data_IF_478655192437
#
_entry.id   IF_478655192437
#
_cell.length_a   1.000
_cell.length_b   1.000
_cell.length_c   1.000
_cell.angle_alpha   90.00
_cell.angle_beta   90.00
_cell.angle_gamma   90.00
#
_symmetry.space_group_name_H-M   'P 1'
#
loop_
_entity.id
_entity.type
_entity.pdbx_description
1 polymer ?
#
# COMPACT_ATOMS: atom_id res chain seq x y z
N UNK A 1 -26.20 -20.86 3.11
CA UNK A 1 -24.96 -19.62 2.69
C UNK A 1 -24.38 -18.58 3.47
N UNK A 2 -24.55 -19.45 4.99
CA UNK A 2 -23.56 -18.59 6.03
C UNK A 2 -22.27 -18.71 6.47
N UNK A 3 -21.06 -19.32 5.47
CA UNK A 3 -20.27 -20.27 5.98
C UNK A 3 -18.95 -19.95 5.25
N UNK A 4 -18.30 -18.83 4.94
CA UNK A 4 -16.91 -17.80 4.40
C UNK A 4 -16.74 -16.61 4.60
N UNK A 5 -17.64 -16.15 5.71
CA UNK A 5 -16.65 -15.12 6.30
C UNK A 5 -15.63 -15.56 6.76
N UNK A 6 -14.36 -15.31 6.58
CA UNK A 6 -13.02 -15.11 6.95
C UNK A 6 -13.11 -14.26 8.26
N UNK A 7 -12.38 -15.00 9.45
CA UNK A 7 -12.04 -14.62 10.37
C UNK A 7 -12.45 -13.10 10.62
N UNK A 8 -11.41 -12.39 9.65
CA UNK A 8 -11.24 -10.97 9.56
C UNK A 8 -12.30 -10.08 9.03
N UNK A 9 -13.05 -10.69 8.53
CA UNK A 9 -14.61 -10.08 8.00
C UNK A 9 -15.42 -9.90 9.26
N UNK A 10 -14.96 -10.34 10.33
CA UNK A 10 -16.03 -9.98 11.23
C UNK A 10 -15.89 -9.03 12.60
N UNK A 11 -14.75 -7.81 12.19
CA UNK A 11 -14.10 -6.59 12.57
C UNK A 11 -15.01 -5.58 12.82
N UNK A 12 -16.10 -6.28 11.56
CA UNK A 12 -17.45 -4.59 11.27
C UNK A 12 -18.28 -4.86 12.23
N UNK A 13 -18.47 -5.87 13.56
CA UNK A 13 -19.03 -5.32 14.74
C UNK A 13 -18.39 -4.88 15.73
N UNK A 14 -16.60 -5.04 15.57
CA UNK A 14 -15.89 -4.71 17.06
C UNK A 14 -14.37 -4.20 16.30
N UNK A 15 -14.05 -3.13 15.54
CA UNK A 15 -13.29 -3.38 14.86
C UNK A 15 -11.72 -2.59 15.51
N UNK A 16 -11.95 -2.74 16.77
CA UNK A 16 -10.64 -2.52 17.94
C UNK A 16 -10.60 -3.44 18.95
N UNK A 17 -11.23 -4.68 18.76
CA UNK A 17 -11.40 -5.44 19.89
C UNK A 17 -11.85 -6.55 19.27
N UNK A 18 -11.50 -6.68 17.84
CA UNK A 18 -11.74 -8.15 16.97
C UNK A 18 -10.41 -9.38 17.75
N UNK A 19 -11.41 -10.66 18.06
CA UNK A 19 -10.40 -11.71 18.77
C UNK A 19 -10.29 -13.13 17.70
N UNK A 20 -9.23 -13.59 17.53
CA UNK A 20 -9.67 -14.96 17.32
C UNK A 20 -8.63 -15.73 18.15
N UNK A 21 -9.43 -16.59 18.80
CA UNK A 21 -9.96 -17.62 19.92
C UNK A 21 -9.75 -17.00 21.13
N UNK A 22 -8.18 -17.04 21.89
CA UNK A 22 -8.36 -16.06 22.87
C UNK A 22 -7.39 -15.08 22.80
N UNK A 23 -6.67 -14.99 21.32
CA UNK A 23 -6.18 -14.04 21.08
C UNK A 23 -6.49 -12.35 20.28
N UNK A 24 -6.69 -11.29 21.10
CA UNK A 24 -7.58 -10.37 20.79
C UNK A 24 -6.24 -9.58 19.65
N UNK A 25 -6.74 -9.42 18.47
CA UNK A 25 -6.13 -8.37 17.54
C UNK A 25 -6.52 -7.44 17.19
N UNK A 26 -5.39 -6.22 17.07
CA UNK A 26 -6.23 -4.91 17.91
C UNK A 26 -6.16 -4.58 15.62
N UNK A 27 -7.12 -3.61 15.33
CA UNK A 27 -6.83 -3.51 13.87
C UNK A 27 -6.33 -2.80 13.57
N UNK A 28 -5.45 -1.97 14.41
CA UNK A 28 -4.32 -0.92 13.89
C UNK A 28 -2.93 -1.46 13.62
N UNK A 29 -2.96 -2.98 13.94
CA UNK A 29 -1.64 -4.02 13.93
C UNK A 29 -2.67 -4.72 12.27
N UNK A 30 -3.43 -4.62 11.76
CA UNK A 30 -3.52 -4.87 10.54
C UNK A 30 -2.69 -4.49 9.26
N UNK A 31 -1.41 -4.90 8.89
CA UNK A 31 -1.13 -4.20 8.28
C UNK A 31 0.00 -5.16 6.56
N UNK A 32 -1.12 -6.01 6.69
CA UNK A 32 -0.97 -7.09 5.30
C UNK A 32 -1.77 -6.56 4.26
N UNK A 33 -0.92 -6.70 3.17
CA UNK A 33 -1.13 -6.89 1.67
C UNK A 33 -2.92 -7.14 0.88
N UNK A 34 -3.53 -7.25 1.95
CA UNK A 34 -4.78 -7.78 1.61
C UNK A 34 -5.98 -6.45 1.29
N UNK A 35 -5.40 -5.47 1.73
CA UNK A 35 -6.12 -4.10 1.22
C UNK A 35 -5.49 -4.20 -0.36
N UNK A 36 -4.28 -4.16 -0.89
CA UNK A 36 -3.38 -4.00 -2.36
C UNK A 36 -4.09 -4.66 -3.18
N UNK A 37 -4.64 -6.50 -2.54
CA UNK A 37 -4.99 -6.96 -3.27
C UNK A 37 -6.50 -7.46 -3.94
N UNK A 38 -7.39 -6.39 -3.54
CA UNK A 38 -8.68 -5.92 -4.08
C UNK A 38 -8.91 -4.49 -4.80
N UNK A 39 -7.64 -3.75 -4.74
CA UNK A 39 -7.94 -2.49 -5.07
C UNK A 39 -7.81 -2.24 -6.50
N UNK A 40 -7.28 -3.09 -7.26
CA UNK A 40 -7.29 -2.96 -9.11
C UNK A 40 -8.55 -2.39 -9.70
N UNK A 41 -9.74 -2.66 -9.02
CA UNK A 41 -11.01 -2.41 -10.48
C UNK A 41 -11.35 -1.14 -9.76
N UNK A 42 -11.06 -0.49 -8.51
CA UNK A 42 -10.87 0.66 -8.07
C UNK A 42 -10.17 1.83 -8.45
N UNK A 43 -8.52 1.07 -9.22
CA UNK A 43 -7.87 1.64 -9.52
C UNK A 43 -8.41 2.27 -10.96
N UNK A 44 -9.02 0.94 -11.91
CA UNK A 44 -8.93 1.29 -13.09
C UNK A 44 -10.07 1.72 -13.81
N UNK A 45 -11.40 1.73 -12.65
CA UNK A 45 -12.66 2.77 -12.29
C UNK A 45 -12.38 4.81 -12.56
N UNK A 46 -11.13 4.80 -11.90
CA UNK A 46 -11.06 6.08 -11.47
C UNK A 46 -9.93 6.58 -12.57
N UNK A 47 -9.38 5.92 -13.39
CA UNK A 47 -7.96 6.24 -14.19
C UNK A 47 -7.96 7.78 -14.89
N UNK A 48 -7.09 8.43 -14.72
CA UNK A 48 -7.22 10.05 -14.98
C UNK A 48 -7.81 10.28 -13.79
N UNK A 49 -8.61 10.35 -12.74
CA UNK A 49 -8.96 11.27 -11.34
C UNK A 49 -7.98 10.39 -10.15
N UNK A 50 -6.80 11.00 -9.62
CA UNK A 50 -5.95 10.83 -8.95
C UNK A 50 -6.66 10.92 -7.31
N UNK A 51 -6.97 11.80 -7.31
CA UNK A 51 -8.07 12.17 -5.82
C UNK A 51 -9.27 11.21 -5.61
N UNK A 52 -9.64 10.92 -6.65
CA UNK A 52 -10.80 10.07 -6.68
C UNK A 52 -10.17 8.63 -6.47
N UNK A 53 -9.36 8.50 -6.84
CA UNK A 53 -8.18 6.71 -7.03
C UNK A 53 -7.78 7.19 -5.24
N UNK A 54 -7.21 7.68 -5.17
CA UNK A 54 -6.70 7.92 -3.25
C UNK A 54 -8.05 7.76 -2.32
N UNK A 55 -9.08 8.79 -2.28
CA UNK A 55 -9.89 8.29 -1.92
C UNK A 55 -10.87 7.35 -1.82
N UNK A 56 -11.00 6.99 -2.72
CA UNK A 56 -11.35 5.48 -2.86
C UNK A 56 -10.97 4.21 -2.45
N UNK A 57 -9.67 4.30 -2.50
CA UNK A 57 -8.45 3.46 -2.05
C UNK A 57 -8.49 3.71 -0.72
N UNK A 58 -8.33 4.18 -0.15
CA UNK A 58 -8.04 4.76 1.18
C UNK A 58 -9.55 4.10 2.21
N UNK A 59 -10.57 4.71 1.72
CA UNK A 59 -11.78 4.03 2.11
C UNK A 59 -12.05 2.80 2.34
N UNK A 60 -11.97 2.21 1.47
CA UNK A 60 -11.89 0.71 0.67
C UNK A 60 -10.95 0.00 1.70
N UNK A 61 -9.47 0.35 1.98
CA UNK A 61 -8.80 0.05 2.82
C UNK A 61 -9.23 0.22 3.99
N UNK A 62 -8.98 0.82 4.97
CA UNK A 62 -9.08 0.88 6.33
C UNK A 62 -11.21 0.44 6.81
N UNK A 63 -11.38 -0.18 5.94
CA UNK A 63 -12.75 -1.15 6.07
C UNK A 63 -12.22 -2.52 7.17
N UNK A 64 -11.28 -2.81 6.40
CA UNK A 64 -10.39 -3.89 6.84
C UNK A 64 -9.16 -4.35 7.40
N UNK A 65 -8.29 -2.59 7.42
CA UNK A 65 -6.95 -2.56 7.62
C UNK A 65 -6.61 -1.19 8.51
N UNK A 66 -6.56 -1.74 9.63
CA UNK A 66 -6.19 -0.53 10.49
C UNK A 66 -4.77 0.16 10.05
N UNK A 67 -3.47 -0.05 10.00
CA UNK A 67 -2.11 0.00 10.06
C UNK A 67 -1.90 0.53 8.46
N UNK A 68 -0.77 1.79 8.54
CA UNK A 68 -0.40 2.73 7.92
C UNK A 68 0.01 1.84 6.40
N UNK A 69 1.10 0.73 6.37
CA UNK A 69 1.77 -0.18 5.90
C UNK A 69 0.33 -0.38 4.83
N UNK A 70 -0.62 -1.46 4.95
CA UNK A 70 -1.60 -1.80 3.97
C UNK A 70 -2.47 -0.46 3.51
N UNK A 71 -2.66 0.46 4.15
CA UNK A 71 -3.60 1.38 3.61
C UNK A 71 -2.51 1.89 2.02
N UNK A 72 -0.77 2.70 2.51
CA UNK A 72 -0.16 2.98 1.80
C UNK A 72 0.25 2.16 0.47
N UNK A 73 0.17 0.75 1.28
CA UNK A 73 0.67 -0.23 0.25
C UNK A 73 -0.50 -0.09 -1.14
N UNK A 74 -1.32 -0.02 -0.64
CA UNK A 74 -3.08 -0.37 -1.28
C UNK A 74 -3.09 1.03 -2.43
N UNK A 75 -2.33 2.21 -1.79
CA UNK A 75 -2.04 3.52 -2.47
C UNK A 75 -1.49 3.16 -3.69
N UNK A 76 -0.07 2.96 -3.03
CA UNK A 76 1.34 3.53 -4.06
C UNK A 76 0.56 2.43 -5.31
N UNK A 77 -0.19 1.27 -5.10
CA UNK A 77 -0.64 -0.01 -6.42
C UNK A 77 -1.19 1.14 -6.90
N UNK A 78 -2.40 1.54 -6.68
CA UNK A 78 -3.48 2.70 -7.43
C UNK A 78 -2.72 3.26 -7.87
N UNK A 79 -1.65 4.30 -7.73
CA UNK A 79 -1.56 5.48 -8.25
C UNK A 79 -0.50 4.98 -9.01
N UNK A 80 0.20 3.89 -8.98
CA UNK A 80 1.36 3.35 -10.20
C UNK A 80 0.38 2.78 -10.91
N UNK A 81 -0.80 2.24 -11.02
CA UNK A 81 -1.39 1.77 -12.08
C UNK A 81 -2.18 3.14 -12.95
N UNK A 82 -2.74 3.84 -12.00
CA UNK A 82 -2.70 5.67 -13.02
C UNK A 82 -1.48 6.20 -13.48
N UNK A 83 -0.76 5.87 -13.08
CA UNK A 83 0.97 6.77 -13.76
C UNK A 83 1.38 5.85 -15.20
N UNK A 84 0.94 4.42 -14.81
CA UNK A 84 1.63 3.75 -16.22
C UNK A 84 0.75 3.76 -17.06
N UNK A 85 -0.61 3.82 -16.85
CA UNK A 85 -1.55 4.32 -17.99
C UNK A 85 -1.64 5.66 -18.64
N UNK A 86 -0.70 6.90 -18.10
CA UNK A 86 0.07 7.68 -18.86
C UNK A 86 1.26 6.97 -19.95
N UNK A 87 1.97 6.28 -19.58
CA UNK A 87 3.13 5.60 -20.84
C UNK A 87 2.43 4.92 -22.14
N UNK A 88 3.27 5.39 -23.06
CA UNK A 88 3.12 5.04 -24.08
C UNK A 88 4.04 3.63 -23.84
N UNK A 89 3.94 2.43 -24.89
CA UNK A 89 4.73 1.28 -24.72
C UNK A 89 6.47 1.72 -25.19
N UNK A 90 5.91 2.59 -26.14
CA UNK A 90 7.39 2.69 -26.94
C UNK A 90 7.93 3.97 -25.83
N UNK A 91 7.77 4.59 -25.38
CA UNK A 91 8.70 5.58 -24.29
C UNK A 91 8.73 5.31 -22.62
N UNK A 92 8.33 4.01 -22.41
CA UNK A 92 7.91 3.64 -21.11
C UNK A 92 9.61 3.38 -20.47
N UNK A 93 10.14 4.20 -19.72
CA UNK A 93 11.59 4.59 -18.77
C UNK A 93 10.88 4.20 -17.30
N UNK A 94 11.75 3.31 -17.00
CA UNK A 94 11.43 2.29 -15.54
C UNK A 94 12.06 3.39 -14.72
N UNK A 95 13.42 4.32 -14.79
CA UNK A 95 14.04 5.13 -14.50
C UNK A 95 12.79 6.25 -14.13
N UNK A 96 12.59 7.16 -14.81
CA UNK A 96 11.60 8.20 -15.03
C UNK A 96 10.65 8.23 -14.62
N UNK A 97 10.11 6.54 -14.64
CA UNK A 97 8.61 6.28 -13.82
C UNK A 97 8.80 6.31 -12.42
N UNK A 98 9.91 5.78 -12.02
CA UNK A 98 10.38 5.53 -10.12
C UNK A 98 10.64 7.26 -10.08
N UNK A 99 11.26 7.97 -10.53
CA UNK A 99 12.06 9.35 -10.53
C UNK A 99 10.27 10.26 -10.42
N UNK A 100 9.14 9.80 -11.05
CA UNK A 100 8.21 11.00 -10.93
C UNK A 100 7.23 10.46 -9.87
N UNK A 101 6.93 9.19 -9.80
CA UNK A 101 6.30 8.31 -8.47
C UNK A 101 6.86 8.94 -7.01
N UNK A 102 8.58 9.53 -7.23
CA UNK A 102 9.18 8.98 -6.00
C UNK A 102 9.17 11.02 -5.47
N UNK A 103 9.59 12.13 -6.42
CA UNK A 103 9.54 13.17 -6.23
C UNK A 103 8.32 13.47 -5.75
N UNK A 104 6.89 13.18 -5.67
CA UNK A 104 5.68 13.45 -5.58
C UNK A 104 5.28 12.55 -4.40
N UNK A 105 6.01 11.86 -4.07
CA UNK A 105 5.47 10.69 -3.34
C UNK A 105 4.36 10.86 -1.79
N UNK A 106 5.05 12.03 -1.34
CA UNK A 106 4.36 12.89 -0.44
C UNK A 106 3.07 13.06 -0.75
N UNK A 107 2.89 13.77 -1.50
CA UNK A 107 1.38 14.46 -2.41
C UNK A 107 0.64 13.69 -3.17
N UNK A 108 1.52 12.66 -3.48
CA UNK A 108 0.47 11.47 -3.75
C UNK A 108 -0.14 10.50 -3.00
N UNK A 109 0.52 10.33 -1.85
CA UNK A 109 -0.20 9.92 -0.47
C UNK A 109 -0.93 10.62 0.52
N UNK A 110 -0.63 11.81 0.52
CA UNK A 110 -1.60 12.76 1.28
C UNK A 110 -3.21 12.32 1.24
N UNK A 111 -3.63 12.21 2.24
CA UNK A 111 -4.89 12.09 1.98
C UNK A 111 -5.80 13.54 2.69
N UNK A 112 -6.89 13.93 1.50
CA UNK A 112 -8.01 15.60 2.54
C UNK A 112 -8.62 14.31 3.08
N UNK A 113 -8.69 14.55 4.57
CA UNK A 113 -9.06 13.39 5.24
C UNK A 113 -11.12 14.30 5.59
N UNK A 114 -10.95 16.00 4.86
CA UNK A 114 -12.11 16.57 5.21
C UNK A 114 -13.27 16.00 4.04
N UNK A 115 -12.80 15.19 3.64
CA UNK A 115 -13.52 15.00 2.13
C UNK A 115 -14.28 13.21 2.35
N UNK A 116 -14.11 12.72 3.51
CA UNK A 116 -14.14 11.28 3.76
C UNK A 116 -15.23 11.45 4.85
N UNK A 117 -17.07 11.13 4.44
CA UNK A 117 -17.52 10.83 5.52
C UNK A 117 -16.89 9.96 6.25
N UNK A 118 -17.66 10.21 7.95
CA UNK A 118 -17.55 9.52 8.73
C UNK A 118 -15.68 9.22 9.14
N UNK A 119 -14.76 9.84 8.47
CA UNK A 119 -13.71 9.79 8.64
C UNK A 119 -13.53 10.37 10.50
N UNK A 120 -13.90 11.18 11.11
CA UNK A 120 -13.50 11.87 12.36
C UNK A 120 -13.94 10.76 13.08
N UNK A 121 -14.62 10.33 13.14
CA UNK A 121 -15.03 9.11 14.09
C UNK A 121 -13.67 8.24 14.10
N UNK A 122 -13.60 7.68 13.07
CA UNK A 122 -12.53 6.65 12.71
C UNK A 122 -11.42 7.37 12.97
N UNK A 123 -10.89 8.42 12.83
CA UNK A 123 -9.67 8.83 13.55
C UNK A 123 -9.87 8.77 15.29
N UNK A 124 -11.01 9.19 15.75
CA UNK A 124 -10.76 9.09 17.07
C UNK A 124 -10.46 7.67 17.91
N UNK A 125 -11.35 6.91 16.90
CA UNK A 125 -11.48 5.20 17.45
C UNK A 125 -9.96 5.13 17.23
N UNK A 126 -9.52 5.40 16.40
CA UNK A 126 -7.72 5.15 15.62
C UNK A 126 -6.95 5.67 16.77
N UNK A 127 -7.27 6.66 16.99
CA UNK A 127 -6.29 7.68 18.21
C UNK A 127 -6.30 7.07 19.38
N UNK A 128 -7.71 6.79 19.78
CA UNK A 128 -7.96 6.33 21.39
C UNK A 128 -6.98 5.16 21.92
N UNK A 129 -6.25 5.68 23.39
CA UNK A 129 -5.25 4.18 23.51
C UNK A 129 -4.35 3.63 22.69
N UNK A 130 -3.90 4.68 22.17
CA UNK A 130 -2.43 3.95 21.39
C UNK A 130 -1.58 5.01 21.69
N UNK A 131 -0.60 4.59 21.90
CA UNK A 131 0.65 5.05 22.04
C UNK A 131 1.09 6.38 21.02
N UNK A 132 1.15 6.40 19.80
CA UNK A 132 0.60 7.70 18.70
C UNK A 132 -0.36 7.86 17.73
N UNK A 133 -0.68 8.68 17.57
CA UNK A 133 -1.87 9.22 16.70
C UNK A 133 -1.95 8.60 14.99
N UNK A 134 -2.78 8.37 14.44
CA UNK A 134 -2.91 7.67 13.24
C UNK A 134 -1.92 8.75 12.06
N UNK A 135 -2.14 9.85 12.05
CA UNK A 135 -1.27 11.35 11.05
C UNK A 135 0.15 10.84 11.42
N UNK A 136 1.01 10.45 12.56
CA UNK A 136 2.15 10.60 12.54
C UNK A 136 2.20 9.29 12.40
N UNK A 137 1.87 8.42 12.55
CA UNK A 137 2.38 6.84 12.42
C UNK A 137 2.20 6.69 10.55
N UNK A 138 1.10 7.02 10.01
CA UNK A 138 0.73 7.41 8.46
C UNK A 138 2.27 8.10 7.83
N UNK A 139 2.25 9.04 8.25
CA UNK A 139 3.45 9.89 8.34
C UNK A 139 4.93 9.20 8.56
N UNK A 140 5.35 8.66 9.54
CA UNK A 140 6.75 7.57 9.12
C UNK A 140 6.57 6.88 8.16
N UNK A 141 5.67 6.01 8.12
CA UNK A 141 5.58 5.31 7.17
C UNK A 141 5.75 5.73 5.21
N UNK A 142 5.14 6.81 5.07
CA UNK A 142 5.85 7.45 4.01
C UNK A 142 7.36 7.60 3.73
N UNK A 143 7.68 8.35 4.65
CA UNK A 143 9.41 8.32 5.04
C UNK A 143 10.04 7.31 4.84
N UNK A 144 9.71 6.14 5.59
CA UNK A 144 9.85 4.74 5.05
C UNK A 144 9.70 4.25 3.77
N UNK A 145 8.72 4.63 3.18
CA UNK A 145 8.80 4.45 1.24
C UNK A 145 9.38 5.36 0.54
N UNK A 146 9.48 6.49 0.99
CA UNK A 146 10.07 7.44 0.01
C UNK A 146 11.93 7.14 -0.14
N UNK A 147 12.17 6.57 1.08
CA UNK A 147 13.56 6.00 1.60
C UNK A 147 13.51 4.58 0.42
N UNK A 148 12.68 4.02 0.72
CA UNK A 148 12.62 2.71 -0.28
C UNK A 148 12.12 2.66 -2.25
N UNK A 149 11.83 3.39 -2.12
CA UNK A 149 11.67 4.71 -3.85
C UNK A 149 12.76 5.02 -4.44
N UNK A 150 13.46 5.48 -3.15
CA UNK A 150 15.23 5.86 -3.45
C UNK A 150 15.73 4.14 -3.56
N UNK A 151 15.75 3.49 -2.99
CA UNK A 151 16.46 2.41 -3.07
C UNK A 151 15.89 1.74 -4.44
N UNK A 152 15.07 1.24 -4.54
CA UNK A 152 14.69 0.95 -5.56
C UNK A 152 15.43 1.62 -7.27
N UNK A 153 15.16 2.92 -7.55
CA UNK A 153 15.79 3.29 -8.19
C UNK A 153 17.38 3.32 -8.27
N UNK A 154 17.98 3.06 -7.32
CA UNK A 154 19.19 2.68 -7.31
C UNK A 154 19.55 1.03 -7.88
N UNK A 155 18.60 0.36 -7.23
CA UNK A 155 18.97 -0.58 -7.44
C UNK A 155 18.59 -1.71 -8.93
N UNK A 156 17.69 -0.73 -9.44
CA UNK A 156 17.29 -0.65 -10.87
C UNK A 156 18.14 -0.11 -11.79
N UNK A 157 19.25 0.65 -11.48
CA UNK A 157 20.15 1.71 -12.01
C UNK A 157 21.23 0.83 -12.11
N UNK A 158 21.82 -0.21 -10.87
CA UNK A 158 22.79 -0.38 -10.66
C UNK A 158 22.58 -1.89 -10.50
N UNK A 159 21.54 -2.33 -11.07
CA UNK A 159 21.14 -3.85 -11.58
C UNK A 159 21.93 -4.83 -10.54
N UNK A 160 21.35 -4.25 -9.48
CA UNK A 160 21.71 -5.31 -8.31
C UNK A 160 20.48 -6.45 -8.23
N UNK A 161 21.46 -7.59 -7.62
CA UNK A 161 20.49 -8.89 -7.62
C UNK A 161 19.34 -8.66 -6.89
N UNK A 162 18.39 -9.55 -7.12
CA UNK A 162 16.77 -9.45 -6.87
C UNK A 162 16.74 -9.19 -5.75
N UNK A 163 17.60 -10.59 -4.45
CA UNK A 163 16.94 -11.40 -4.12
C UNK A 163 17.69 -10.13 -2.74
N UNK A 164 18.66 -9.44 -2.79
CA UNK A 164 19.14 -8.20 -1.97
C UNK A 164 18.11 -7.05 -1.85
N UNK A 165 17.70 -6.70 -3.13
CA UNK A 165 16.53 -5.94 -2.93
C UNK A 165 15.11 -6.20 -2.42
N UNK A 166 14.61 -7.31 -2.73
CA UNK A 166 13.49 -8.02 -1.66
C UNK A 166 13.79 -8.02 -0.28
N UNK A 167 14.54 -8.58 0.27
CA UNK A 167 15.65 -8.26 1.67
C UNK A 167 15.85 -6.58 2.15
N UNK A 168 15.79 -5.60 1.43
CA UNK A 168 16.04 -4.45 1.97
C UNK A 168 14.47 -3.76 1.78
N UNK A 169 13.82 -4.38 1.41
CA UNK A 169 12.42 -4.27 0.87
C UNK A 169 11.37 -4.28 2.75
N UNK A 170 11.84 -5.62 2.88
CA UNK A 170 11.56 -6.51 4.14
C UNK A 170 10.60 -7.60 4.00
N UNK A 171 11.07 -8.03 2.79
CA UNK A 171 9.88 -9.08 2.34
C UNK A 171 10.38 -10.49 2.52
N UNK A 172 11.78 -10.06 3.67
CA UNK A 172 11.97 -11.44 4.58
C UNK A 172 12.26 -11.53 5.91
N UNK A 173 12.04 -10.02 6.49
CA UNK A 173 11.56 -9.88 7.96
C UNK A 173 10.38 -9.82 8.34
N UNK A 174 10.36 -11.37 9.43
CA UNK A 174 9.20 -11.42 9.83
C UNK A 174 7.85 -10.24 10.37
N UNK A 175 8.70 -8.72 10.53
CA UNK A 175 8.07 -7.67 11.02
C UNK A 175 7.23 -7.16 9.37
N UNK A 176 7.53 -7.76 8.30
CA UNK A 176 7.40 -6.60 7.66
C UNK A 176 6.81 -7.63 5.86
N UNK A 177 7.31 -8.93 6.39
CA UNK A 177 6.65 -9.75 5.45
C UNK A 177 5.23 -9.79 5.44
N UNK A 178 4.91 -9.84 3.94
CA UNK A 178 3.62 -9.93 3.93
C UNK A 178 2.89 -8.19 4.15
N UNK A 179 3.44 -7.33 4.52
CA UNK A 179 2.88 -5.75 4.49
C UNK A 179 2.37 -5.22 3.37
N UNK A 180 1.74 -4.37 3.49
CA UNK A 180 1.11 -3.70 1.93
C UNK A 180 2.44 -3.01 1.27
N UNK A 181 3.24 -2.28 2.27
CA UNK A 181 4.58 -1.81 1.42
C UNK A 181 5.46 -2.41 0.54
N UNK A 182 5.81 -3.82 1.58
CA UNK A 182 6.54 -4.64 1.39
C UNK A 182 6.34 -5.36 0.04
N UNK A 183 5.11 -6.24 0.06
CA UNK A 183 4.42 -7.14 -1.48
C UNK A 183 4.55 -6.32 -2.86
N UNK A 184 4.13 -4.57 -2.56
CA UNK A 184 3.73 -3.46 -3.62
C UNK A 184 5.23 -2.98 -4.11
N UNK A 185 5.75 -2.93 -3.36
CA UNK A 185 7.10 -2.46 -3.67
C UNK A 185 8.04 -3.69 -4.12
N UNK A 186 7.90 -4.73 -3.60
CA UNK A 186 8.68 -5.55 -4.67
C UNK A 186 7.75 -6.36 -5.93
N UNK A 187 6.89 -5.96 -6.51
CA UNK A 187 6.05 -6.60 -6.70
C UNK A 187 6.10 -5.19 -8.21
N UNK A 188 5.85 -3.89 -7.54
CA UNK A 188 6.05 -2.65 -8.60
C UNK A 188 8.01 -3.29 -8.95
N UNK A 189 9.27 -3.67 -7.98
CA UNK A 189 10.60 -3.86 -8.41
C UNK A 189 10.44 -4.60 -9.92
N UNK A 190 10.12 -5.47 -9.51
CA UNK A 190 9.63 -6.89 -10.52
C UNK A 190 9.07 -6.72 -11.99
N UNK A 191 8.10 -5.63 -11.64
CA UNK A 191 7.45 -5.23 -12.57
C UNK A 191 9.00 -4.14 -13.73
N UNK A 192 9.19 -3.59 -13.20
CA UNK A 192 9.90 -2.27 -13.42
C UNK A 192 11.54 -2.63 -14.34
N UNK A 193 11.63 -4.06 -13.45
CA UNK A 193 12.79 -4.68 -13.89
C UNK A 193 12.82 -5.42 -15.51
N UNK A 194 11.23 -6.05 -15.20
CA UNK A 194 10.86 -7.02 -16.25
C UNK A 194 10.24 -6.43 -17.18
N UNK A 195 9.59 -5.26 -17.41
CA UNK A 195 8.33 -4.22 -18.36
C UNK A 195 8.32 -4.83 -19.58
N UNK A 196 9.16 -5.48 -20.22
CA UNK A 196 9.81 -5.79 -21.68
C UNK A 196 9.52 -7.34 -22.11
N UNK A 197 9.55 -8.23 -20.76
CA UNK A 197 9.74 -9.31 -20.58
C UNK A 197 8.88 -10.15 -19.73
N UNK A 198 7.74 -9.40 -19.15
CA UNK A 198 6.44 -9.89 -17.70
C UNK A 198 6.68 -11.10 -17.23
N UNK A 199 7.34 -11.91 -18.25
CA UNK A 199 6.70 -13.42 -17.70
C UNK A 199 8.41 -14.02 -17.14
N UNK A 200 9.57 -13.18 -17.23
CA UNK A 200 10.90 -13.62 -16.24
C UNK A 200 10.80 -13.08 -15.20
N UNK A 201 9.47 -11.89 -14.67
CA UNK A 201 9.63 -11.84 -13.33
C UNK A 201 8.52 -12.39 -12.45
N UNK A 202 8.22 -13.70 -13.28
CA UNK A 202 7.07 -14.41 -12.44
C UNK A 202 7.56 -15.85 -12.29
N UNK A 203 8.62 -16.16 -12.46
CA UNK A 203 9.59 -17.23 -12.87
C UNK A 203 10.90 -17.10 -11.82
#
# INVERSE_FOLDING_TARGET
ANKIQRKSAKWNTNFFNYKIGDSKIDYRNCGANGAAMRILPIALANIGDLEKIKKNIFTNSIITHGHGRAIIGALIYGIAINQVYNYSNDNFDPLDFLTDLGKNIHNHLAINFNEINGISEWLEKWNTSWYINFETHYSEIIEEVHLQLQGLFKAIRDKTPYRNVLSDLGCFRIETKGSGTATVLAGLYLFLNNYNKPLDGIT
#
